data_IF_254923755712
#
_entry.id   IF_254923755712
#
_cell.length_a   1.000
_cell.length_b   1.000
_cell.length_c   1.000
_cell.angle_alpha   90.00
_cell.angle_beta   90.00
_cell.angle_gamma   90.00
#
_symmetry.space_group_name_H-M   'P 1'
#
loop_
_entity.id
_entity.type
_entity.pdbx_description
1 polymer ?
#
# COMPACT_ATOMS: atom_id res chain seq x y z
N UNK A 1 -75.06 -15.55 3.22
CA UNK A 1 -74.29 -14.23 3.10
C UNK A 1 -73.80 -14.64 4.48
N UNK A 2 -72.31 -14.50 4.72
CA UNK A 2 -70.89 -14.05 4.08
C UNK A 2 -70.04 -15.36 4.49
N UNK A 3 -69.61 -16.27 3.07
CA UNK A 3 -67.98 -16.99 2.98
C UNK A 3 -66.81 -16.35 3.60
N UNK A 4 -66.26 -16.69 4.77
CA UNK A 4 -65.47 -16.20 5.34
C UNK A 4 -64.19 -17.23 4.55
N UNK A 5 -63.35 -15.91 3.76
CA UNK A 5 -62.42 -16.26 2.49
C UNK A 5 -61.76 -16.45 3.39
N UNK A 6 -61.30 -17.72 3.54
CA UNK A 6 -59.49 -18.28 5.03
C UNK A 6 -59.13 -18.95 3.59
N UNK A 7 -58.00 -17.18 3.63
CA UNK A 7 -56.87 -17.46 2.48
C UNK A 7 -55.71 -18.19 2.80
N UNK A 8 -55.48 -19.46 2.35
CA UNK A 8 -53.85 -19.93 3.14
C UNK A 8 -52.81 -19.35 2.45
N UNK A 9 -52.24 -17.91 2.89
CA UNK A 9 -50.93 -17.81 2.79
C UNK A 9 -49.90 -19.01 2.90
N UNK A 10 -49.31 -19.49 1.46
CA UNK A 10 -48.24 -19.94 1.79
C UNK A 10 -47.04 -19.56 1.97
N UNK A 11 -46.00 -19.54 3.39
CA UNK A 11 -45.27 -18.51 3.47
C UNK A 11 -44.06 -19.58 3.02
N UNK A 12 -43.79 -19.56 1.84
CA UNK A 12 -42.17 -19.88 1.66
C UNK A 12 -41.30 -19.15 1.68
N UNK A 13 -40.42 -19.80 2.82
CA UNK A 13 -38.81 -19.67 3.73
C UNK A 13 -37.90 -20.28 2.37
N UNK A 14 -37.95 -18.98 1.41
CA UNK A 14 -36.70 -19.72 0.34
C UNK A 14 -35.41 -19.47 1.29
N UNK A 15 -34.46 -20.24 1.44
CA UNK A 15 -33.26 -19.97 2.18
C UNK A 15 -32.36 -19.21 1.36
N UNK A 16 -32.06 -17.72 0.64
CA UNK A 16 -31.54 -17.37 0.11
C UNK A 16 -29.74 -17.27 0.43
N UNK A 17 -29.53 -17.91 1.34
CA UNK A 17 -28.03 -18.07 1.15
C UNK A 17 -27.65 -18.90 0.30
N UNK A 18 -28.51 -19.68 -0.70
CA UNK A 18 -28.08 -20.50 -1.44
C UNK A 18 -27.28 -20.19 -2.72
N UNK A 19 -28.01 -18.89 -3.28
CA UNK A 19 -28.13 -17.72 -3.83
C UNK A 19 -27.16 -16.79 -4.13
N UNK A 20 -26.27 -17.27 -3.10
CA UNK A 20 -25.00 -16.12 -2.68
C UNK A 20 -23.99 -16.59 -3.14
N UNK A 21 -23.88 -17.76 -3.63
CA UNK A 21 -22.84 -18.46 -4.39
C UNK A 21 -21.66 -17.43 -5.11
N UNK A 22 -22.08 -17.06 -5.83
CA UNK A 22 -21.22 -16.40 -6.76
C UNK A 22 -20.79 -14.91 -6.18
N UNK A 23 -21.68 -13.93 -4.63
CA UNK A 23 -20.86 -13.20 -4.17
C UNK A 23 -19.80 -13.23 -3.69
N UNK A 24 -20.48 -15.01 -2.48
CA UNK A 24 -19.49 -15.25 -1.53
C UNK A 24 -17.84 -15.66 -2.32
N UNK A 25 -17.82 -16.26 -3.97
CA UNK A 25 -16.82 -16.55 -4.38
C UNK A 25 -16.23 -14.99 -4.75
N UNK A 26 -17.17 -14.09 -5.04
CA UNK A 26 -16.26 -12.88 -5.68
C UNK A 26 -15.58 -12.32 -4.39
N UNK A 27 -16.01 -12.61 -2.81
CA UNK A 27 -15.27 -11.96 -1.90
C UNK A 27 -14.29 -12.92 -1.15
N UNK A 28 -14.19 -14.11 -2.17
CA UNK A 28 -12.89 -15.12 -1.68
C UNK A 28 -12.00 -14.83 -2.87
N UNK A 29 -12.72 -14.46 -3.83
CA UNK A 29 -11.35 -14.42 -5.24
C UNK A 29 -11.02 -12.88 -4.67
N UNK A 30 -11.59 -11.52 -4.08
CA UNK A 30 -10.91 -10.68 -3.63
C UNK A 30 -9.87 -10.85 -2.57
N UNK A 31 -10.29 -11.62 -1.34
CA UNK A 31 -9.44 -11.50 -0.74
C UNK A 31 -8.46 -12.42 -1.04
N UNK A 32 -7.82 -13.47 -1.57
CA UNK A 32 -6.98 -14.24 -2.13
C UNK A 32 -6.01 -12.81 -3.16
N UNK A 33 -6.31 -12.37 -3.96
CA UNK A 33 -5.91 -10.82 -4.55
C UNK A 33 -5.64 -10.38 -3.39
N UNK A 34 -6.03 -9.68 -2.49
CA UNK A 34 -5.73 -8.70 -0.71
C UNK A 34 -4.13 -9.76 -0.69
N UNK A 35 -4.23 -11.02 0.00
CA UNK A 35 -3.61 -11.65 0.14
C UNK A 35 -2.17 -11.95 -1.10
N UNK A 36 -2.44 -11.88 -2.01
CA UNK A 36 -0.94 -11.85 -3.22
C UNK A 36 -0.62 -10.89 -3.03
N UNK A 37 -1.44 -9.68 -3.49
CA UNK A 37 -1.02 -8.47 -3.19
C UNK A 37 -0.11 -7.89 -2.21
N UNK A 38 -0.54 -8.34 -0.61
CA UNK A 38 0.17 -8.21 0.47
C UNK A 38 1.62 -9.16 0.66
N UNK A 39 1.32 -10.32 0.22
CA UNK A 39 2.50 -11.39 0.00
C UNK A 39 3.84 -10.82 -0.86
N UNK A 40 3.86 -10.45 -1.98
CA UNK A 40 3.93 -9.85 -2.81
C UNK A 40 4.26 -8.25 -3.20
N UNK A 41 3.80 -7.83 -1.98
CA UNK A 41 4.04 -6.11 -2.38
C UNK A 41 5.56 -5.61 -1.96
N UNK A 42 6.37 -5.85 -1.43
CA UNK A 42 7.85 -5.63 -1.02
C UNK A 42 8.27 -5.67 -2.59
N UNK A 43 8.01 -6.62 -3.54
CA UNK A 43 8.70 -6.57 -4.63
C UNK A 43 7.99 -5.93 -5.59
N UNK A 44 6.51 -5.65 -5.24
CA UNK A 44 6.21 -4.83 -6.73
C UNK A 44 6.36 -3.11 -6.44
N UNK A 45 6.52 -3.11 -5.15
CA UNK A 45 6.84 -1.42 -4.58
C UNK A 45 8.02 -0.87 -5.17
N UNK A 46 8.63 -2.10 -5.90
CA UNK A 46 10.68 -1.75 -6.09
C UNK A 46 10.55 -2.29 -7.66
N UNK A 47 9.34 -2.20 -8.09
CA UNK A 47 9.59 -2.65 -9.62
C UNK A 47 9.64 -0.85 -10.23
N UNK A 48 10.62 -0.71 -11.51
CA UNK A 48 10.92 0.15 -11.86
C UNK A 48 10.29 1.06 -13.14
N UNK A 49 9.00 0.51 -13.30
CA UNK A 49 8.01 0.34 -14.37
C UNK A 49 7.24 1.63 -13.46
N UNK A 50 6.67 0.90 -12.30
CA UNK A 50 5.77 2.00 -11.55
C UNK A 50 6.34 3.49 -11.29
N UNK A 51 7.52 3.35 -10.53
CA UNK A 51 8.50 4.72 -9.96
C UNK A 51 8.55 5.57 -11.76
N UNK A 52 8.52 4.83 -12.96
CA UNK A 52 8.60 5.70 -14.30
C UNK A 52 7.34 6.00 -15.03
N UNK A 53 6.42 5.52 -14.21
CA UNK A 53 4.92 5.85 -15.89
C UNK A 53 3.96 6.33 -14.49
N UNK A 54 3.35 7.27 -15.59
CA UNK A 54 2.49 8.15 -15.65
C UNK A 54 1.34 7.53 -14.57
N UNK A 55 1.09 6.73 -13.99
CA UNK A 55 -0.44 6.36 -13.34
C UNK A 55 -1.32 5.73 -13.51
N UNK A 56 -1.00 4.88 -14.83
CA UNK A 56 -2.09 4.28 -15.71
C UNK A 56 -2.10 2.89 -15.93
N UNK A 57 -0.75 2.67 -15.53
CA UNK A 57 -0.23 1.31 -15.80
C UNK A 57 -1.48 0.10 -14.90
N UNK A 58 -2.00 -1.21 -15.33
CA UNK A 58 -2.51 -2.05 -14.44
C UNK A 58 -1.04 -3.12 -14.12
N UNK A 59 -1.49 -3.35 -12.98
CA UNK A 59 0.40 -4.56 -12.65
C UNK A 59 -0.59 -5.61 -12.70
N UNK A 60 0.23 -6.60 -13.26
CA UNK A 60 0.08 -8.23 -13.26
C UNK A 60 0.62 -8.57 -12.16
N UNK A 61 -0.25 -9.34 -11.37
CA UNK A 61 0.12 -10.14 -9.79
C UNK A 61 -0.34 -11.60 -10.24
N UNK A 62 0.88 -12.45 -10.11
CA UNK A 62 0.59 -13.88 -10.28
C UNK A 62 -0.31 -14.79 -8.98
N UNK A 63 -1.30 -14.79 -9.16
CA UNK A 63 -2.46 -15.64 -8.27
C UNK A 63 -2.27 -17.43 -8.29
N UNK A 64 -2.42 -17.90 -7.76
CA UNK A 64 -2.19 -19.63 -7.18
C UNK A 64 -3.75 -19.51 -7.51
N UNK A 65 -4.35 -20.30 -8.57
CA UNK A 65 -5.39 -20.70 -8.84
C UNK A 65 -5.23 -22.40 -8.66
N UNK A 66 -6.28 -23.11 -8.03
CA UNK A 66 -6.56 -24.66 -8.19
C UNK A 66 -7.44 -24.54 -9.41
N UNK A 67 -6.48 -25.26 -10.03
CA UNK A 67 -7.27 -26.03 -11.38
C UNK A 67 -9.13 -26.59 -10.85
N UNK A 68 -10.16 -26.20 -11.56
CA UNK A 68 -11.29 -27.59 -10.83
C UNK A 68 -10.95 -28.88 -11.61
N UNK A 69 -11.33 -29.62 -10.81
CA UNK A 69 -11.31 -30.92 -10.92
C UNK A 69 -12.13 -30.83 -12.42
N UNK A 70 -11.65 -31.35 -13.35
CA UNK A 70 -11.78 -32.08 -14.51
C UNK A 70 -12.10 -33.58 -14.46
N UNK A 71 -13.60 -34.17 -14.54
CA UNK A 71 -13.95 -35.04 -14.70
C UNK A 71 -13.03 -35.61 -16.15
N UNK A 72 -11.75 -36.48 -15.96
CA UNK A 72 -11.24 -37.51 -17.21
C UNK A 72 -11.23 -38.43 -17.53
N UNK A 73 -11.78 -38.95 -18.61
CA UNK A 73 -12.50 -40.20 -19.11
C UNK A 73 -10.83 -40.89 -19.07
N UNK A 74 -11.17 -41.96 -18.26
CA UNK A 74 -10.38 -43.28 -17.59
C UNK A 74 -10.10 -44.23 -18.96
N UNK A 75 -8.85 -43.51 -19.89
CA UNK A 75 -9.12 -44.91 -21.09
C UNK A 75 -8.46 -46.24 -20.83
N UNK A 76 -7.74 -46.25 -19.50
CA UNK A 76 -7.41 -47.38 -19.22
C UNK A 76 -8.11 -48.53 -18.91
N UNK A 77 -9.60 -48.21 -18.83
CA UNK A 77 -10.27 -49.21 -18.48
C UNK A 77 -11.26 -49.75 -20.21
N UNK A 78 -10.99 -48.93 -21.20
CA UNK A 78 -10.57 -49.57 -22.58
C UNK A 78 -10.14 -51.07 -23.18
N UNK A 79 -10.80 -51.80 -23.32
CA UNK A 79 -10.19 -53.21 -23.33
C UNK A 79 -9.36 -52.75 -24.97
N UNK A 80 -8.17 -53.04 -24.23
CA UNK A 80 -6.66 -52.88 -25.29
C UNK A 80 -7.09 -53.66 -25.79
N UNK A 81 -6.69 -53.78 -27.30
CA UNK A 81 -6.26 -55.65 -27.90
C UNK A 81 -4.75 -55.07 -28.36
N UNK A 82 -4.21 -56.00 -27.39
CA UNK A 82 -2.55 -55.82 -27.44
C UNK A 82 -2.23 -56.39 -29.59
N UNK A 83 -1.27 -56.29 -30.14
CA UNK A 83 -1.05 -56.83 -31.54
C UNK A 83 0.55 -56.73 -31.13
N UNK A 84 0.61 -58.26 -31.50
CA UNK A 84 2.13 -58.69 -31.13
C UNK A 84 2.29 -58.73 -32.98
N UNK A 85 3.97 -58.77 -32.92
CA UNK A 85 4.90 -59.17 -34.14
C UNK A 85 4.69 -60.36 -34.75
N UNK A 86 3.80 -61.03 -34.63
CA UNK A 86 3.59 -62.55 -34.94
C UNK A 86 4.09 -63.92 -34.45
N UNK A 87 5.14 -63.89 -33.80
CA UNK A 87 5.86 -64.78 -32.82
C UNK A 87 5.90 -65.13 -31.35
N UNK A 88 5.02 -64.61 -30.96
CA UNK A 88 4.20 -65.00 -29.90
C UNK A 88 3.74 -65.98 -28.95
N UNK A 89 4.58 -66.43 -28.01
CA UNK A 89 4.18 -67.23 -27.15
C UNK A 89 2.89 -67.73 -26.14
N UNK A 90 2.41 -68.55 -25.95
CA UNK A 90 0.97 -68.61 -24.90
C UNK A 90 1.81 -68.56 -23.44
N UNK A 91 1.90 -67.62 -22.43
CA UNK A 91 2.32 -67.15 -21.26
C UNK A 91 3.58 -65.57 -21.81
N UNK A 92 3.58 -64.77 -23.04
CA UNK A 92 4.47 -63.46 -22.74
C UNK A 92 3.94 -62.55 -22.50
N UNK A 93 4.68 -61.46 -21.96
CA UNK A 93 4.14 -60.45 -21.62
C UNK A 93 4.36 -59.33 -22.32
N UNK A 94 3.54 -58.44 -23.06
CA UNK A 94 3.33 -58.30 -24.54
C UNK A 94 3.33 -56.70 -24.25
N UNK A 95 2.87 -55.66 -23.13
CA UNK A 95 3.66 -54.39 -22.56
C UNK A 95 3.18 -54.77 -20.92
N UNK A 96 4.20 -53.92 -19.72
CA UNK A 96 4.10 -53.60 -19.04
C UNK A 96 3.53 -52.18 -18.46
N UNK A 97 2.66 -52.06 -17.83
CA UNK A 97 2.56 -50.42 -18.19
C UNK A 97 2.89 -49.41 -17.21
N UNK A 98 3.60 -48.57 -17.49
CA UNK A 98 4.36 -47.76 -17.05
C UNK A 98 6.42 -47.98 -17.06
N UNK A 99 7.12 -48.66 -18.41
CA UNK A 99 8.03 -48.59 -18.65
C UNK A 99 8.41 -47.60 -19.55
N UNK A 100 9.15 -46.72 -19.52
CA UNK A 100 9.59 -46.01 -20.51
C UNK A 100 10.65 -46.57 -21.17
N UNK A 101 10.37 -47.07 -22.68
CA UNK A 101 10.98 -46.85 -24.22
C UNK A 101 12.35 -45.85 -23.99
N UNK A 102 13.40 -46.45 -23.54
CA UNK A 102 14.55 -45.33 -24.01
C UNK A 102 14.95 -44.35 -24.45
N UNK A 103 15.23 -43.51 -22.90
CA UNK A 103 15.65 -42.23 -23.10
C UNK A 103 17.51 -42.63 -22.43
N UNK A 104 18.35 -42.85 -23.06
CA UNK A 104 19.88 -42.41 -23.00
C UNK A 104 20.35 -41.78 -21.87
N UNK A 105 20.89 -42.00 -20.74
CA UNK A 105 21.22 -41.30 -19.81
C UNK A 105 22.32 -39.55 -20.37
N UNK A 106 22.04 -38.41 -20.64
CA UNK A 106 22.91 -37.42 -20.91
C UNK A 106 23.01 -36.23 -19.16
N UNK A 107 24.16 -36.56 -18.85
CA UNK A 107 24.30 -35.70 -18.36
C UNK A 107 24.15 -33.89 -18.58
N UNK A 108 22.99 -33.11 -18.01
CA UNK A 108 23.24 -32.13 -18.75
C UNK A 108 22.04 -31.37 -17.53
N UNK A 109 22.55 -29.79 -16.95
CA UNK A 109 21.06 -29.32 -16.47
C UNK A 109 20.33 -29.08 -17.09
N UNK A 110 19.11 -29.80 -17.30
CA UNK A 110 17.69 -30.13 -17.63
C UNK A 110 16.63 -28.94 -17.24
N UNK A 111 15.66 -28.62 -17.71
CA UNK A 111 14.56 -28.23 -16.84
C UNK A 111 13.99 -29.43 -16.86
N UNK A 112 13.51 -29.53 -15.26
CA UNK A 112 12.71 -30.47 -14.62
C UNK A 112 11.56 -31.18 -14.61
N UNK A 113 11.48 -32.31 -15.31
CA UNK A 113 9.96 -33.22 -16.05
C UNK A 113 8.59 -32.98 -15.61
N UNK A 114 8.72 -31.77 -14.40
CA UNK A 114 7.33 -31.61 -13.35
C UNK A 114 6.65 -30.36 -14.15
N UNK A 115 5.54 -30.68 -14.86
CA UNK A 115 4.73 -29.22 -15.32
C UNK A 115 4.79 -28.59 -14.47
N UNK A 116 5.12 -27.04 -14.69
CA UNK A 116 5.00 -26.08 -14.26
C UNK A 116 3.56 -25.88 -13.59
N UNK A 117 3.74 -25.59 -12.32
CA UNK A 117 1.73 -24.57 -11.69
C UNK A 117 1.42 -23.80 -12.88
N UNK A 118 0.21 -23.50 -13.56
CA UNK A 118 -0.07 -22.68 -14.08
C UNK A 118 -0.33 -21.24 -12.92
N UNK A 119 -0.14 -20.23 -13.05
CA UNK A 119 -0.46 -19.44 -12.34
C UNK A 119 -1.17 -17.94 -13.34
N UNK A 120 -2.14 -17.83 -12.89
CA UNK A 120 -3.51 -16.82 -13.27
C UNK A 120 -2.92 -15.25 -13.20
N UNK A 121 -2.88 -14.51 -13.90
CA UNK A 121 -1.95 -13.06 -13.88
C UNK A 121 -3.42 -12.55 -13.44
N UNK A 122 -3.71 -11.78 -12.27
CA UNK A 122 -4.96 -10.72 -11.73
C UNK A 122 -4.03 -9.36 -11.97
N UNK A 123 -4.91 -8.63 -12.51
CA UNK A 123 -4.43 -7.34 -13.57
C UNK A 123 -5.23 -6.41 -11.79
N UNK A 124 -4.40 -5.65 -11.03
CA UNK A 124 -4.55 -5.19 -9.90
C UNK A 124 -3.87 -3.63 -10.42
N UNK A 125 -4.67 -2.88 -10.00
CA UNK A 125 -4.80 -0.89 -9.94
C UNK A 125 -3.62 -0.88 -9.31
N UNK A 126 -3.46 0.43 -9.25
CA UNK A 126 -1.93 1.41 -8.51
C UNK A 126 -2.84 1.87 -7.01
N UNK A 127 -4.28 2.05 -7.32
CA UNK A 127 -5.28 2.35 -6.30
C UNK A 127 -4.98 1.32 -4.94
N UNK A 128 -5.39 0.14 -5.40
CA UNK A 128 -5.18 -0.27 -4.84
C UNK A 128 -4.20 -1.33 -3.45
N UNK A 129 -2.57 -1.14 -4.72
CA UNK A 129 -1.52 -1.21 -4.05
C UNK A 129 -1.59 0.30 -2.94
N UNK A 130 -1.68 0.80 -3.36
CA UNK A 130 -1.62 2.17 -2.75
C UNK A 130 -2.41 2.05 -1.34
N UNK A 131 -3.47 1.35 -1.50
CA UNK A 131 -4.53 1.41 -0.25
C UNK A 131 -3.78 0.40 0.78
N UNK A 132 -3.32 -0.45 0.21
CA UNK A 132 -2.09 -1.64 0.66
C UNK A 132 -1.37 -1.42 0.93
N UNK A 133 -0.25 -0.39 0.89
CA UNK A 133 0.76 -0.30 1.13
C UNK A 133 0.50 1.09 2.31
N UNK A 134 0.16 2.21 2.07
CA UNK A 134 -0.48 3.30 2.88
C UNK A 134 -1.49 3.02 4.39
N UNK A 135 -2.38 2.01 4.72
CA UNK A 135 -3.37 1.48 5.88
C UNK A 135 -1.93 0.87 6.77
N UNK A 136 -0.79 0.75 6.56
CA UNK A 136 0.43 0.69 7.81
C UNK A 136 1.32 1.17 7.88
N UNK A 137 0.70 2.81 7.52
CA UNK A 137 2.35 4.04 7.50
C UNK A 137 1.09 4.93 7.83
N UNK A 138 2.09 5.48 9.02
CA UNK A 138 1.48 7.28 9.23
C UNK A 138 3.01 8.12 9.77
N UNK A 139 2.51 9.12 9.90
CA UNK A 139 3.72 10.29 10.40
C UNK A 139 4.10 10.11 11.67
N UNK A 140 5.19 9.92 12.11
CA UNK A 140 5.57 9.43 13.70
C UNK A 140 5.26 10.64 14.25
N UNK A 141 5.34 10.68 15.48
CA UNK A 141 5.21 12.28 16.48
C UNK A 141 4.82 13.26 15.81
N UNK A 142 3.19 12.83 14.86
CA UNK A 142 2.41 14.12 14.84
C UNK A 142 1.92 14.98 16.05
N UNK A 143 2.49 16.01 16.14
CA UNK A 143 1.98 16.74 17.35
C UNK A 143 0.75 18.11 16.72
N UNK A 144 0.09 18.09 17.66
CA UNK A 144 -1.08 19.29 17.28
C UNK A 144 -0.49 20.35 17.72
N UNK A 145 -0.43 21.45 16.88
CA UNK A 145 0.03 22.76 16.68
C UNK A 145 -1.21 23.57 17.01
N UNK A 146 -1.17 24.25 18.28
CA UNK A 146 -2.11 25.05 18.90
C UNK A 146 -2.69 26.02 17.90
N UNK A 147 -1.35 26.64 17.10
CA UNK A 147 -1.72 27.64 16.09
C UNK A 147 -2.07 27.47 14.73
N UNK A 148 -2.48 26.14 14.42
CA UNK A 148 -2.60 25.93 13.02
C UNK A 148 -3.92 26.61 13.08
N UNK A 149 -4.35 27.64 12.13
CA UNK A 149 -5.11 27.96 11.80
C UNK A 149 -6.32 27.68 10.96
N UNK A 150 -5.63 27.11 10.25
CA UNK A 150 -6.86 25.69 9.28
C UNK A 150 -7.04 24.91 9.82
N UNK A 151 -8.82 25.35 9.91
CA UNK A 151 -10.01 24.00 10.15
C UNK A 151 -9.79 23.34 8.48
N UNK A 152 -10.02 22.10 8.48
CA UNK A 152 -10.35 21.33 7.25
C UNK A 152 -11.80 21.04 8.01
N UNK A 153 -12.78 21.56 6.65
CA UNK A 153 -14.22 21.54 6.74
C UNK A 153 -14.66 19.56 6.32
N UNK A 154 -14.56 18.92 7.57
CA UNK A 154 -14.90 17.76 7.08
C UNK A 154 -16.80 17.64 7.40
N UNK A 155 -17.35 17.38 6.40
CA UNK A 155 -18.98 17.00 6.18
C UNK A 155 -19.12 15.44 7.07
N UNK A 156 -19.61 15.15 7.93
CA UNK A 156 -20.26 14.40 8.51
C UNK A 156 -21.75 13.96 8.79
N UNK A 157 -22.54 12.92 7.60
CA UNK A 157 -23.50 13.12 7.80
C UNK A 157 -24.46 11.80 9.07
N UNK A 158 -23.89 12.85 10.11
CA UNK A 158 -24.76 12.20 11.36
C UNK A 158 -26.18 12.59 12.20
N UNK A 159 -26.67 13.88 11.22
CA UNK A 159 -27.85 14.63 12.15
C UNK A 159 -29.08 14.02 11.06
N UNK A 160 -30.15 13.93 11.71
CA UNK A 160 -31.14 13.67 11.14
C UNK A 160 -32.17 14.73 11.59
N UNK A 161 -32.83 15.41 10.58
CA UNK A 161 -34.01 16.15 11.10
C UNK A 161 -35.04 16.19 10.16
N UNK A 162 -36.37 16.58 11.02
CA UNK A 162 -37.62 16.47 10.32
C UNK A 162 -37.91 17.43 9.04
N UNK A 163 -37.10 18.50 8.77
CA UNK A 163 -36.76 18.83 7.46
C UNK A 163 -36.10 18.97 6.76
N UNK A 164 -36.03 18.81 5.63
CA UNK A 164 -34.34 18.84 4.53
C UNK A 164 -34.91 18.59 3.42
N UNK A 165 -33.82 18.85 2.35
CA UNK A 165 -34.27 18.40 1.14
C UNK A 165 -34.53 17.31 0.92
N UNK A 166 -35.32 16.61 -0.96
CA UNK A 166 -36.24 15.49 -0.73
C UNK A 166 -35.13 14.54 -1.29
N UNK A 167 -33.64 15.01 -1.52
CA UNK A 167 -32.93 13.48 -2.11
C UNK A 167 -32.42 13.05 -0.75
N UNK A 168 -32.63 13.94 0.15
CA UNK A 168 -31.71 13.43 1.06
C UNK A 168 -32.53 12.68 2.73
N UNK A 169 -34.02 12.31 1.99
CA UNK A 169 -34.63 11.52 2.98
C UNK A 169 -34.08 9.91 3.41
N UNK A 170 -33.83 9.62 4.39
CA UNK A 170 -33.94 8.69 4.95
C UNK A 170 -34.89 7.39 5.18
N UNK A 171 -35.05 6.80 3.83
CA UNK A 171 -36.36 5.90 3.51
C UNK A 171 -36.74 5.31 4.84
N UNK A 172 -35.48 4.74 5.64
CA UNK A 172 -35.90 3.64 6.79
C UNK A 172 -36.51 4.23 7.72
N UNK A 173 -35.77 5.32 8.10
CA UNK A 173 -36.15 6.28 9.72
C UNK A 173 -37.44 6.40 9.09
N UNK A 174 -37.59 7.48 7.91
CA UNK A 174 -38.68 7.62 7.54
C UNK A 174 -40.29 6.65 7.59
N UNK A 175 -39.87 5.33 7.22
CA UNK A 175 -41.03 4.39 7.28
C UNK A 175 -40.91 4.01 8.83
N UNK A 176 -40.12 3.97 9.38
CA UNK A 176 -40.02 3.54 11.01
C UNK A 176 -41.05 4.57 11.60
N UNK A 177 -40.79 5.93 11.57
CA UNK A 177 -41.63 6.65 11.96
C UNK A 177 -42.86 6.76 11.75
N UNK A 178 -43.82 6.45 11.22
CA UNK A 178 -45.07 6.38 10.01
C UNK A 178 -45.66 4.86 10.99
N UNK A 179 -44.66 3.92 10.87
CA UNK A 179 -45.04 2.62 11.97
C UNK A 179 -45.16 2.93 12.91
N UNK A 180 -44.48 4.12 13.37
CA UNK A 180 -44.80 4.08 15.19
C UNK A 180 -46.12 4.85 15.41
N UNK A 181 -46.16 5.62 14.66
CA UNK A 181 -46.98 6.78 14.92
C UNK A 181 -48.79 6.12 14.19
N UNK A 182 -48.67 5.41 13.23
CA UNK A 182 -49.80 4.30 13.25
C UNK A 182 -49.65 3.30 14.11
N UNK A 183 -48.79 2.75 14.03
CA UNK A 183 -49.49 1.51 15.48
C UNK A 183 -49.73 2.48 16.84
N UNK A 184 -49.29 3.68 17.21
CA UNK A 184 -49.79 4.59 18.48
C UNK A 184 -51.50 4.19 17.89
N UNK A 185 -51.61 4.75 16.74
CA UNK A 185 -53.35 4.79 16.67
C UNK A 185 -54.07 3.87 16.09
N UNK A 186 -53.54 2.48 16.56
CA UNK A 186 -54.06 1.26 16.64
C UNK A 186 -54.15 0.15 15.00
N UNK A 187 -53.04 1.15 14.37
CA UNK A 187 -53.18 0.37 12.97
C UNK A 187 -52.17 0.31 12.88
N UNK A 188 -51.03 -1.05 12.96
CA UNK A 188 -49.39 -0.57 12.74
C UNK A 188 -49.20 -0.91 11.21
N UNK A 189 -48.59 -0.23 10.43
CA UNK A 189 -48.47 0.27 9.22
C UNK A 189 -48.04 1.31 8.84
N UNK A 190 -47.00 0.72 7.39
CA UNK A 190 -46.33 1.80 7.03
C UNK A 190 -46.62 2.87 6.33
N UNK A 191 -48.04 2.79 5.73
CA UNK A 191 -48.82 3.96 5.26
C UNK A 191 -50.15 3.81 5.84
N UNK A 192 -50.71 5.55 5.99
CA UNK A 192 -50.23 6.53 5.14
C UNK A 192 -48.90 7.04 5.99
N UNK A 193 -47.84 7.80 4.80
CA UNK A 193 -46.63 8.37 5.27
C UNK A 193 -47.44 9.92 5.49
N UNK A 194 -46.82 10.75 6.35
CA UNK A 194 -47.42 11.71 6.69
C UNK A 194 -46.13 12.92 6.62
N UNK A 195 -45.91 14.12 6.23
CA UNK A 195 -44.87 15.05 6.20
C UNK A 195 -43.70 15.08 7.34
N UNK A 196 -44.71 14.68 8.37
CA UNK A 196 -44.17 14.68 10.12
C UNK A 196 -43.61 13.84 10.79
N UNK A 197 -43.31 12.50 9.10
CA UNK A 197 -42.68 11.43 9.57
C UNK A 197 -41.67 11.24 8.95
N UNK A 198 -40.97 12.11 8.04
CA UNK A 198 -40.09 12.45 7.31
C UNK A 198 -38.81 12.62 7.99
N UNK A 199 -37.73 12.05 7.63
CA UNK A 199 -36.30 11.92 8.09
C UNK A 199 -35.29 12.21 7.13
N UNK A 200 -34.63 13.29 7.31
CA UNK A 200 -33.79 13.77 6.36
C UNK A 200 -32.30 13.76 7.01
N UNK A 201 -31.36 13.25 6.00
CA UNK A 201 -30.28 13.19 6.45
C UNK A 201 -29.51 14.43 6.26
N UNK A 202 -28.90 14.81 7.55
CA UNK A 202 -28.22 16.33 7.32
C UNK A 202 -26.77 16.09 7.39
N UNK A 203 -25.95 16.87 6.71
CA UNK A 203 -24.56 16.85 7.00
C UNK A 203 -24.41 18.28 7.99
N UNK A 204 -23.30 18.05 9.26
CA UNK A 204 -22.40 18.93 9.88
C UNK A 204 -21.15 19.25 9.72
N UNK A 205 -20.69 20.04 9.27
CA UNK A 205 -19.83 20.80 8.94
C UNK A 205 -18.72 21.07 10.09
N UNK A 206 -18.10 19.91 10.72
CA UNK A 206 -16.94 19.82 11.92
C UNK A 206 -15.89 20.27 11.17
N UNK A 207 -15.29 21.55 12.34
CA UNK A 207 -13.72 21.65 11.62
C UNK A 207 -12.63 21.17 12.85
N UNK A 208 -12.43 20.25 12.44
CA UNK A 208 -11.09 19.75 12.76
C UNK A 208 -9.91 20.13 12.67
N UNK A 209 -9.30 20.96 13.70
CA UNK A 209 -7.76 21.10 13.65
C UNK A 209 -6.59 20.55 13.22
N UNK A 210 -6.50 20.58 11.80
CA UNK A 210 -5.20 19.98 11.30
C UNK A 210 -3.85 20.39 11.37
N UNK A 211 -2.84 19.54 11.65
CA UNK A 211 -1.55 20.23 12.04
C UNK A 211 -0.54 19.89 10.62
N UNK A 212 -0.26 20.87 10.91
CA UNK A 212 0.73 21.58 9.51
C UNK A 212 1.83 20.38 9.35
N UNK A 213 2.50 19.98 8.09
CA UNK A 213 3.58 18.96 8.19
C UNK A 213 4.24 19.46 7.31
N UNK A 214 5.69 19.75 7.32
CA UNK A 214 6.37 19.41 6.02
C UNK A 214 7.66 18.27 5.79
N UNK A 215 7.46 17.97 4.87
CA UNK A 215 8.63 17.05 4.72
C UNK A 215 9.71 17.51 4.05
N UNK A 216 11.02 17.07 4.30
CA UNK A 216 12.21 17.78 3.41
C UNK A 216 12.62 16.24 2.82
N UNK A 217 12.79 16.59 1.69
CA UNK A 217 13.19 15.03 0.97
C UNK A 217 14.48 15.62 0.46
N UNK A 218 15.48 15.01 1.03
CA UNK A 218 17.27 15.15 0.51
C UNK A 218 17.83 14.33 -0.19
N UNK A 219 18.22 14.09 -1.28
CA UNK A 219 19.05 12.94 -2.27
C UNK A 219 20.31 13.82 -2.39
N UNK A 220 21.18 12.99 -1.98
CA UNK A 220 22.39 12.51 -3.21
C UNK A 220 22.54 12.56 -4.26
N UNK A 221 23.15 13.59 -5.33
CA UNK A 221 23.22 13.23 -6.75
C UNK A 221 24.74 13.39 -7.18
N UNK A 222 25.72 12.87 -6.42
CA UNK A 222 27.06 12.78 -6.47
C UNK A 222 26.99 11.78 -7.91
N UNK A 223 28.93 11.58 -7.90
CA UNK A 223 28.85 10.73 -8.95
C UNK A 223 29.57 9.47 -8.26
N UNK A 224 28.92 8.93 -6.86
CA UNK A 224 29.48 7.64 -5.83
C UNK A 224 28.01 7.20 -6.42
N UNK A 225 26.86 7.62 -6.17
CA UNK A 225 25.34 7.20 -6.42
C UNK A 225 25.10 6.32 -7.84
N UNK A 226 25.68 5.77 -7.71
CA UNK A 226 25.22 5.19 -9.37
C UNK A 226 23.86 5.25 -9.80
N UNK A 227 23.40 4.14 -10.93
CA UNK A 227 21.89 4.05 -11.43
C UNK A 227 21.00 3.24 -10.45
N UNK A 228 21.83 2.20 -9.57
CA UNK A 228 20.89 1.50 -8.50
C UNK A 228 20.64 2.22 -7.60
N UNK A 229 21.82 3.26 -6.77
CA UNK A 229 21.40 3.68 -5.78
C UNK A 229 20.30 4.96 -6.17
N UNK A 230 20.49 5.30 -6.83
CA UNK A 230 19.37 6.74 -7.31
C UNK A 230 18.49 6.30 -7.72
N UNK A 231 18.14 4.79 -8.07
CA UNK A 231 16.76 4.07 -8.34
C UNK A 231 15.81 4.01 -7.16
N UNK A 232 16.90 3.38 -5.85
CA UNK A 232 16.31 3.23 -4.78
C UNK A 232 15.77 4.49 -3.67
N UNK A 233 16.38 5.73 -4.03
CA UNK A 233 16.20 6.60 -3.37
C UNK A 233 14.91 7.45 -3.86
N UNK A 234 15.18 6.97 -5.49
CA UNK A 234 13.79 7.72 -6.11
C UNK A 234 12.50 6.58 -5.87
N UNK A 235 12.66 5.71 -5.68
CA UNK A 235 11.82 4.78 -5.64
C UNK A 235 10.87 4.90 -4.20
N UNK A 236 11.83 5.15 -3.03
CA UNK A 236 11.22 5.89 -1.32
C UNK A 236 10.66 7.06 -1.66
N UNK A 237 11.43 8.33 -2.15
CA UNK A 237 10.89 9.62 -2.51
C UNK A 237 9.30 9.43 -3.12
N UNK A 238 9.28 8.76 -4.22
CA UNK A 238 8.11 8.89 -5.03
C UNK A 238 6.90 7.86 -4.48
N UNK A 239 7.50 6.67 -3.73
CA UNK A 239 6.04 6.09 -2.78
C UNK A 239 5.75 7.20 -1.56
N UNK A 240 6.71 7.93 -1.06
CA UNK A 240 6.84 8.84 0.39
C UNK A 240 5.81 9.97 -0.62
N UNK A 241 6.21 10.37 -1.30
CA UNK A 241 5.25 12.06 -1.97
C UNK A 241 3.79 11.41 -2.14
N UNK A 242 3.52 10.21 -2.99
CA UNK A 242 2.04 9.57 -2.85
C UNK A 242 1.51 8.84 -1.74
N UNK A 243 2.07 8.75 -0.49
CA UNK A 243 1.93 8.37 0.45
C UNK A 243 1.02 9.43 1.01
N UNK A 244 2.21 10.81 1.48
CA UNK A 244 1.80 12.00 2.12
C UNK A 244 0.65 12.51 1.01
N UNK A 245 0.68 12.57 -0.16
CA UNK A 245 -0.54 13.34 -0.82
C UNK A 245 -1.58 12.76 -0.41
N UNK A 246 -1.86 11.30 -0.45
CA UNK A 246 -3.02 10.60 -0.41
C UNK A 246 -3.73 10.85 1.15
N UNK A 247 -2.40 10.57 2.46
CA UNK A 247 -2.89 10.39 3.45
C UNK A 247 -3.76 11.55 4.27
N UNK A 248 -2.19 12.98 3.98
CA UNK A 248 -2.14 14.46 4.86
C UNK A 248 -2.86 15.35 3.55
N UNK A 249 -4.01 16.58 3.83
CA UNK A 249 -3.96 17.06 2.38
C UNK A 249 -3.46 18.69 2.84
N UNK A 250 -2.59 18.54 4.22
CA UNK A 250 -1.87 19.87 5.11
C UNK A 250 -0.22 19.67 4.76
N UNK A 251 0.06 18.43 4.01
CA UNK A 251 1.26 18.01 4.18
C UNK A 251 2.39 19.08 2.93
N UNK A 252 3.19 19.60 3.04
CA UNK A 252 4.04 20.55 2.12
C UNK A 252 5.78 19.70 1.95
N UNK A 253 5.77 19.29 0.59
CA UNK A 253 7.05 18.76 0.44
C UNK A 253 8.19 19.14 -0.41
N UNK A 254 9.05 19.43 0.36
CA UNK A 254 10.51 20.47 -0.67
C UNK A 254 11.74 19.02 -0.80
N UNK A 255 11.83 19.50 -2.25
CA UNK A 255 12.81 18.70 -2.53
C UNK A 255 14.22 19.15 -2.86
N UNK A 256 15.20 18.62 -2.33
CA UNK A 256 16.52 19.35 -2.16
C UNK A 256 17.93 18.08 -2.80
N UNK A 257 18.25 18.36 -3.84
CA UNK A 257 19.35 17.91 -4.33
C UNK A 257 20.80 18.65 -4.06
N UNK A 258 21.79 17.75 -3.59
CA UNK A 258 23.34 17.94 -2.66
C UNK A 258 23.85 16.89 -4.16
N UNK A 259 25.20 17.80 -3.77
CA UNK A 259 26.33 17.47 -4.55
C UNK A 259 27.84 17.97 -3.35
N UNK A 260 28.24 18.72 -4.04
CA UNK A 260 29.07 19.74 -3.60
C UNK A 260 28.88 21.22 -3.14
N UNK A 261 27.25 21.31 -3.36
CA UNK A 261 26.48 22.32 -2.91
C UNK A 261 25.01 21.81 -3.58
N UNK A 262 23.89 22.69 -2.08
CA UNK A 262 22.64 22.10 -2.13
C UNK A 262 21.69 22.93 -2.34
N UNK A 263 20.57 22.52 -3.86
CA UNK A 263 19.78 23.09 -3.84
C UNK A 263 18.42 22.36 -4.03
N UNK A 264 17.52 23.80 -3.60
CA UNK A 264 15.86 23.18 -3.45
C UNK A 264 15.69 23.45 -5.10
N UNK A 265 14.86 22.40 -5.61
CA UNK A 265 14.45 21.49 -7.00
C UNK A 265 13.04 21.60 -7.06
N UNK A 266 12.48 21.73 -8.10
CA UNK A 266 11.17 21.13 -8.26
C UNK A 266 11.23 19.62 -8.38
N UNK A 267 9.86 19.18 -8.16
CA UNK A 267 9.78 17.43 -8.07
C UNK A 267 10.52 16.49 -9.17
N UNK A 268 9.93 17.21 -10.98
CA UNK A 268 10.43 17.05 -11.83
C UNK A 268 11.99 16.53 -12.03
N UNK A 269 12.92 17.41 -11.55
CA UNK A 269 13.92 17.44 -11.98
C UNK A 269 14.80 17.20 -10.61
N UNK A 270 14.22 16.71 -9.80
CA UNK A 270 14.76 15.59 -8.56
C UNK A 270 14.24 14.25 -8.98
N UNK A 271 13.49 13.74 -10.12
CA UNK A 271 13.41 12.49 -10.30
C UNK A 271 13.85 11.93 -11.86
N UNK A 272 14.14 13.19 -12.36
CA UNK A 272 14.72 13.08 -13.42
C UNK A 272 16.42 13.84 -14.01
N UNK A 273 16.83 14.54 -12.85
CA UNK A 273 18.43 15.04 -12.88
C UNK A 273 19.22 14.26 -12.76
N UNK A 274 20.40 14.24 -13.85
CA UNK A 274 21.66 13.36 -13.37
C UNK A 274 22.95 14.69 -13.10
N UNK A 275 23.45 14.18 -12.04
CA UNK A 275 24.22 15.00 -11.73
C UNK A 275 25.65 14.28 -11.37
N UNK A 276 26.91 14.76 -11.10
CA UNK A 276 27.88 13.93 -11.03
C UNK A 276 29.09 15.34 -10.65
N UNK A 277 29.82 14.64 -9.39
CA UNK A 277 30.53 15.65 -8.51
C UNK A 277 31.01 14.71 -7.30
N UNK A 278 31.66 15.55 -6.36
CA UNK A 278 32.09 14.82 -5.07
C UNK A 278 30.79 15.40 -4.45
N UNK A 279 31.02 14.76 -2.66
CA UNK A 279 29.71 14.72 -2.11
C UNK A 279 30.01 15.51 -0.82
N UNK A 280 29.59 16.49 -0.41
CA UNK A 280 29.74 17.24 0.67
C UNK A 280 28.22 17.24 1.25
N UNK A 281 28.19 16.33 2.67
CA UNK A 281 26.79 16.31 2.71
C UNK A 281 25.98 17.71 3.63
N UNK A 282 27.07 18.29 4.55
CA UNK A 282 26.92 19.21 5.22
C UNK A 282 26.27 20.58 4.68
N UNK A 283 26.36 20.42 3.18
CA UNK A 283 25.67 21.61 2.40
C UNK A 283 24.04 21.42 1.86
N UNK A 284 23.60 19.89 2.53
CA UNK A 284 21.98 19.61 2.66
C UNK A 284 21.06 20.33 3.63
N UNK A 285 22.23 19.85 4.96
CA UNK A 285 21.40 20.24 6.11
C UNK A 285 21.45 21.58 6.60
N UNK A 286 22.67 22.38 5.96
CA UNK A 286 22.49 23.79 5.86
C UNK A 286 21.26 24.60 5.06
N UNK A 287 20.77 23.92 4.25
CA UNK A 287 20.00 24.30 3.29
C UNK A 287 18.84 24.33 3.84
N UNK A 288 18.73 22.93 4.40
CA UNK A 288 17.45 22.54 4.94
C UNK A 288 17.45 23.74 5.95
N UNK A 289 17.98 23.36 6.97
CA UNK A 289 18.16 24.87 8.02
C UNK A 289 17.63 26.16 7.69
N UNK A 290 18.09 26.66 6.71
CA UNK A 290 17.32 27.97 5.88
C UNK A 290 16.77 27.79 5.63
N UNK A 291 15.70 26.86 4.89
CA UNK A 291 14.67 26.85 4.40
C UNK A 291 13.64 26.54 5.56
N UNK A 292 14.23 25.83 6.59
CA UNK A 292 13.36 26.09 7.83
C UNK A 292 13.29 27.32 8.38
N UNK A 293 13.97 27.96 8.87
CA UNK A 293 13.97 29.24 9.60
C UNK A 293 13.48 30.67 8.70
N UNK A 294 13.53 30.30 6.85
CA UNK A 294 12.53 31.79 6.53
C UNK A 294 11.03 30.89 6.04
N UNK A 295 10.84 29.79 5.80
CA UNK A 295 9.33 29.17 5.49
C UNK A 295 8.90 28.70 6.51
N UNK A 296 9.40 27.89 7.38
CA UNK A 296 8.51 26.86 7.88
C UNK A 296 9.16 27.01 9.58
N UNK A 297 8.45 27.89 10.61
CA UNK A 297 8.49 27.94 11.83
C UNK A 297 7.90 26.40 12.85
N UNK A 298 9.10 25.93 13.29
CA UNK A 298 8.69 24.74 14.09
C UNK A 298 7.95 24.64 15.10
N UNK A 299 7.35 25.94 15.73
CA UNK A 299 6.28 26.39 16.54
C UNK A 299 4.96 25.96 15.79
N UNK A 300 4.99 26.26 14.15
CA UNK A 300 3.83 25.74 13.70
C UNK A 300 3.75 24.66 12.81
N UNK A 301 4.89 24.41 12.35
CA UNK A 301 4.97 23.18 11.55
C UNK A 301 5.65 22.08 12.08
N UNK A 302 5.40 20.46 11.70
CA UNK A 302 5.55 19.25 12.35
C UNK A 302 6.43 19.30 10.89
N UNK A 303 8.40 19.02 11.34
CA UNK A 303 9.21 18.86 10.47
C UNK A 303 9.84 17.42 10.10
N UNK A 304 9.84 16.95 8.81
CA UNK A 304 10.44 15.76 9.25
C UNK A 304 11.56 15.79 7.86
N UNK A 305 13.13 15.78 7.50
CA UNK A 305 13.81 15.54 7.45
C UNK A 305 14.43 14.47 6.67
N UNK A 306 14.22 14.08 5.64
CA UNK A 306 14.67 12.37 5.16
C UNK A 306 15.82 12.87 4.22
N UNK A 307 16.58 11.97 4.42
CA UNK A 307 18.15 12.38 3.86
C UNK A 307 18.44 10.71 3.09
N UNK A 308 18.66 10.68 2.21
CA UNK A 308 19.28 9.60 1.03
C UNK A 308 20.78 9.80 0.72
N UNK A 309 21.59 8.88 0.37
CA UNK A 309 22.75 8.89 0.27
C UNK A 309 23.59 7.40 -0.01
N UNK A 310 24.64 7.28 -0.86
CA UNK A 310 25.27 5.74 -0.75
C UNK A 310 26.26 5.43 0.37
N UNK A 311 26.22 6.81 1.75
CA UNK A 311 27.10 7.30 2.62
C UNK A 311 28.93 7.21 2.32
N UNK A 312 29.03 7.85 1.35
CA UNK A 312 30.12 8.32 0.69
C UNK A 312 30.13 9.93 1.03
N UNK A 313 31.17 10.49 1.88
CA UNK A 313 30.96 11.85 1.89
C UNK A 313 32.65 12.33 2.71
N UNK A 314 33.43 13.43 2.14
CA UNK A 314 34.24 13.76 2.58
C UNK A 314 34.80 14.13 3.93
N UNK A 315 35.85 13.61 4.73
CA UNK A 315 35.77 12.87 6.20
C UNK A 315 36.26 14.18 6.82
N UNK A 316 36.61 15.33 6.24
CA UNK A 316 36.94 16.58 6.74
C UNK A 316 35.47 17.14 7.27
N UNK A 317 34.32 16.46 6.39
CA UNK A 317 33.08 17.76 6.28
C UNK A 317 31.93 16.25 7.65
N UNK A 318 32.77 15.36 8.07
CA UNK A 318 31.67 14.52 8.93
C UNK A 318 31.32 15.42 9.81
N UNK A 319 32.78 15.86 10.90
CA UNK A 319 31.89 16.30 12.03
C UNK A 319 31.43 17.67 12.07
N UNK A 320 31.36 18.68 10.75
CA UNK A 320 30.37 19.27 10.58
C UNK A 320 29.03 18.79 10.34
N UNK A 321 28.69 17.44 9.52
CA UNK A 321 27.50 17.00 9.45
C UNK A 321 26.83 16.72 10.80
N UNK A 322 27.84 15.93 11.49
CA UNK A 322 26.44 15.62 12.54
C UNK A 322 26.23 16.67 14.24
N UNK A 323 26.89 18.16 13.63
CA UNK A 323 26.80 19.28 14.42
C UNK A 323 25.21 19.27 13.69
N UNK A 324 25.11 19.75 12.36
CA UNK A 324 23.84 20.10 11.92
C UNK A 324 22.93 19.06 12.18
N UNK A 325 23.25 17.81 11.75
CA UNK A 325 21.99 17.13 12.20
C UNK A 325 21.30 17.05 13.78
N UNK A 326 22.32 17.39 14.55
CA UNK A 326 22.20 17.84 16.25
C UNK A 326 21.27 18.92 16.11
N UNK A 327 21.43 20.19 15.46
CA UNK A 327 20.75 21.35 14.78
C UNK A 327 20.44 20.76 14.58
N UNK A 328 19.29 20.41 13.82
CA UNK A 328 18.18 19.95 12.30
C UNK A 328 17.47 18.77 13.53
N UNK A 329 17.54 18.18 14.29
CA UNK A 329 16.37 17.35 15.24
C UNK A 329 16.16 18.18 16.21
N UNK A 330 16.50 19.30 16.73
CA UNK A 330 16.15 20.29 17.63
C UNK A 330 14.77 20.63 17.44
N UNK A 331 14.98 20.98 16.28
CA UNK A 331 13.67 21.91 15.36
C UNK A 331 13.04 20.41 14.64
N UNK A 332 13.33 19.58 14.33
CA UNK A 332 12.22 18.76 13.98
C UNK A 332 11.64 17.47 14.80
N UNK A 333 11.06 16.67 14.14
CA UNK A 333 9.75 16.19 14.71
C UNK A 333 10.71 14.49 14.89
N UNK A 334 11.38 14.25 13.54
CA UNK A 334 12.10 12.98 13.32
C UNK A 334 12.73 13.60 12.40
N UNK A 335 14.55 12.70 12.24
CA UNK A 335 15.55 12.38 11.21
C UNK A 335 15.75 11.22 10.75
N UNK A 336 15.29 10.74 9.37
CA UNK A 336 15.21 9.68 8.61
C UNK A 336 16.50 10.30 7.91
N UNK A 337 17.35 8.78 7.83
CA UNK A 337 18.66 8.72 7.03
C UNK A 337 18.46 7.54 6.98
N UNK A 338 18.15 7.11 5.04
CA UNK A 338 18.40 5.91 4.42
C UNK A 338 19.73 5.83 3.53
N UNK A 339 20.75 4.61 4.10
CA UNK A 339 21.88 4.34 3.25
C UNK A 339 21.42 3.70 2.34
N UNK A 340 22.07 3.56 1.20
CA UNK A 340 21.92 2.88 0.08
C UNK A 340 23.14 2.19 -0.39
N UNK A 341 23.10 0.71 0.48
CA UNK A 341 24.77 0.28 0.66
C UNK A 341 24.70 -1.62 0.04
N UNK A 342 24.59 -1.75 -1.58
CA UNK A 342 24.10 -2.90 -2.23
C UNK A 342 25.11 -3.92 -1.38
N UNK A 343 27.08 -3.79 -1.52
CA UNK A 343 27.95 -4.29 -1.31
C UNK A 343 28.54 -4.15 0.09
N UNK A 344 27.51 -3.46 0.95
CA UNK A 344 28.11 -3.39 2.30
C UNK A 344 29.48 -2.71 2.18
N UNK A 345 30.06 -1.44 1.57
CA UNK A 345 30.77 -0.32 1.44
C UNK A 345 31.17 -0.18 2.89
N UNK A 346 32.47 0.21 3.51
CA UNK A 346 32.62 0.75 4.56
C UNK A 346 31.69 2.35 4.14
N UNK A 347 30.57 2.93 4.95
CA UNK A 347 30.33 4.20 4.52
C UNK A 347 31.13 4.89 5.86
N UNK A 348 31.49 6.53 5.51
CA UNK A 348 32.12 7.26 6.48
C UNK A 348 31.11 8.03 7.20
N UNK A 349 29.98 7.90 6.28
CA UNK A 349 28.49 9.03 7.48
C UNK A 349 28.20 8.49 8.30
N UNK A 350 27.74 6.56 7.68
CA UNK A 350 26.98 5.92 9.12
C UNK A 350 28.16 5.81 10.49
N UNK A 351 29.69 5.87 10.05
CA UNK A 351 30.39 5.62 11.21
C UNK A 351 30.17 6.65 11.98
N UNK A 352 29.85 7.99 11.32
CA UNK A 352 30.15 9.13 12.17
C UNK A 352 28.70 9.41 13.09
N UNK A 353 27.90 8.73 12.11
CA UNK A 353 25.95 8.87 12.95
C UNK A 353 26.01 8.14 13.70
N UNK A 354 26.73 6.79 13.90
CA UNK A 354 27.10 6.05 15.16
C UNK A 354 26.84 6.61 16.47
N UNK A 355 27.52 7.78 16.84
CA UNK A 355 28.03 7.99 17.83
C UNK A 355 26.35 9.11 18.20
N UNK A 356 25.51 9.43 17.34
CA UNK A 356 23.92 10.36 18.01
C UNK A 356 23.30 9.07 18.88
N UNK A 357 23.39 9.62 19.49
CA UNK A 357 22.32 8.87 20.63
C UNK A 357 21.21 10.01 20.72
N UNK A 358 20.14 9.49 20.06
CA UNK A 358 19.03 10.38 19.94
C UNK A 358 17.58 9.53 19.49
N UNK A 359 16.56 9.50 20.19
CA UNK A 359 15.47 8.84 19.63
C UNK A 359 14.83 9.26 18.75
N UNK A 360 14.83 10.49 18.23
CA UNK A 360 14.31 11.21 17.14
C UNK A 360 15.24 10.39 15.82
N UNK A 361 16.85 10.28 15.78
CA UNK A 361 17.42 9.46 14.85
C UNK A 361 16.64 8.60 14.30
N UNK A 362 16.38 8.22 13.36
CA UNK A 362 16.12 6.34 12.86
C UNK A 362 16.67 6.88 11.43
N UNK A 363 17.65 5.05 11.51
CA UNK A 363 18.49 4.84 9.89
C UNK A 363 18.00 3.45 8.93
N UNK A 364 17.86 3.51 8.11
CA UNK A 364 17.36 2.48 7.44
C UNK A 364 18.95 1.93 5.96
N UNK A 365 19.54 0.19 6.32
CA UNK A 365 20.39 0.36 5.36
C UNK A 365 19.47 0.05 4.17
N UNK A 366 19.55 0.06 3.30
CA UNK A 366 18.76 -0.44 2.08
C UNK A 366 19.70 -1.13 0.77
N UNK A 367 19.49 -2.95 0.89
CA UNK A 367 20.46 -3.67 0.02
C UNK A 367 19.66 -4.39 -1.00
N UNK A 368 18.87 -4.20 -1.10
CA UNK A 368 17.69 -5.19 -1.72
C UNK A 368 16.52 -3.92 -1.97
N UNK A 369 15.70 -4.32 -3.15
CA UNK A 369 14.97 -3.85 -3.82
C UNK A 369 13.73 -3.89 -2.96
N UNK A 370 13.77 -4.87 -1.83
CA UNK A 370 12.35 -5.13 -1.36
C UNK A 370 12.56 -4.02 0.14
N UNK A 371 13.79 -3.69 0.03
CA UNK A 371 14.44 -2.81 1.16
C UNK A 371 13.41 -1.77 1.44
N UNK A 372 13.41 -1.03 0.09
CA UNK A 372 12.05 0.34 -0.28
C UNK A 372 11.16 0.22 0.96
N UNK A 373 10.61 -0.93 0.70
CA UNK A 373 9.11 -1.34 1.56
C UNK A 373 9.40 -1.32 3.27
N UNK A 374 10.40 -1.48 3.32
CA UNK A 374 10.83 -2.03 4.94
C UNK A 374 11.44 -0.83 5.37
N UNK A 375 12.04 -0.05 4.92
CA UNK A 375 12.45 1.38 4.91
C UNK A 375 11.08 2.38 5.07
N UNK A 376 9.99 2.58 3.96
CA UNK A 376 8.80 3.12 4.38
C UNK A 376 8.98 2.58 5.49
N UNK A 377 8.22 1.31 5.95
CA UNK A 377 7.36 0.99 7.13
C UNK A 377 8.50 1.53 8.72
N UNK A 378 9.28 1.12 8.58
CA UNK A 378 10.16 1.43 9.55
C UNK A 378 10.05 3.08 10.07
N UNK A 379 10.28 3.75 9.00
CA UNK A 379 10.21 5.67 8.84
C UNK A 379 9.03 5.96 9.62
N UNK A 380 7.65 5.40 8.86
CA UNK A 380 6.61 5.79 8.90
C UNK A 380 5.36 5.02 9.60
N UNK A 381 6.37 3.87 11.05
CA UNK A 381 5.75 3.49 12.15
C UNK A 381 5.31 4.45 12.71
N UNK A 382 4.54 4.74 13.40
CA UNK A 382 3.30 4.86 14.55
C UNK A 382 3.97 4.04 15.94
N UNK A 383 4.32 5.16 16.90
CA UNK A 383 5.00 4.75 17.70
C UNK A 383 4.45 4.18 19.11
N UNK A 384 3.06 4.87 18.74
CA UNK A 384 1.96 4.66 20.07
C UNK A 384 1.25 3.34 19.98
N UNK A 385 1.45 2.33 18.99
CA UNK A 385 1.45 1.04 19.40
C UNK A 385 2.04 -0.07 20.19
N UNK A 386 3.16 0.65 20.53
CA UNK A 386 4.35 0.41 21.77
C UNK A 386 4.05 0.21 22.88
N UNK A 387 2.87 1.06 23.59
CA UNK A 387 2.10 1.64 24.80
C UNK A 387 1.12 0.91 24.97
N UNK A 388 0.42 0.37 24.25
CA UNK A 388 -0.32 -0.64 24.65
C UNK A 388 -0.53 -2.28 24.04
N UNK A 389 1.25 -2.78 23.73
CA UNK A 389 1.09 -4.12 23.17
C UNK A 389 1.71 -4.79 24.83
#
# INVERSE_FOLDING_TARGET
>A
MSEENNQQYVISQENWSLHRKGYDDQQRHQEKVQEAIKNNLPELISEESIVMSNGRDVIKIPIRSLDEYKIRYNYDKNKHVGQGDGDSKVGDVVARDGSPSDAGGGKGQGAGDKAGEDYYEAEVSMMELEEALFSQLELPNLQKKEQAEHTLEHIEFNDIRKTGLMGNIDKKKTMISAFKRNALSGDPGFHPIYKEDFKFKTWNEIQKPDSKAVVLAMMDTSGSMGLWEKYMARSFFFWMNRFLRTKYETVEIEFIAHHTEAKVVPEEDFFSKGESGGTICSSVYRKALELIDHKYDPVKFNIYPFHFSDGDNLTSDNVRCVKLVEELMKVSNMFGYGEVNQYNRHSTLMTAYKNIDNEKFRYYILKQKADVFHAMKSFFKDEESKKYA
#
